data_IF_845193302200
#
_entry.id   IF_845193302200
#
_cell.length_a   1.000
_cell.length_b   1.000
_cell.length_c   1.000
_cell.angle_alpha   90.00
_cell.angle_beta   90.00
_cell.angle_gamma   90.00
#
_symmetry.space_group_name_H-M   'P 1'
#
loop_
_entity.id
_entity.type
_entity.pdbx_description
1 polymer ?
#
# COMPACT_ATOMS: atom_id res chain seq x y z
N UNK A 1 -53.18 9.64 -6.16
CA UNK A 1 -52.45 8.03 -6.37
C UNK A 1 -51.53 8.34 -7.39
N UNK A 2 -51.55 9.48 -8.07
CA UNK A 2 -50.29 10.15 -8.85
C UNK A 2 -49.43 10.76 -8.62
N UNK A 3 -49.68 11.32 -6.86
CA UNK A 3 -48.57 12.14 -6.64
C UNK A 3 -47.82 11.81 -5.82
N UNK A 4 -47.89 10.13 -5.09
CA UNK A 4 -47.08 9.83 -4.35
C UNK A 4 -46.34 8.98 -5.24
N UNK A 5 -46.66 8.66 -6.06
CA UNK A 5 -45.52 7.68 -7.27
C UNK A 5 -44.28 8.59 -7.37
N UNK A 6 -44.50 9.72 -8.05
CA UNK A 6 -43.20 11.32 -8.38
C UNK A 6 -42.47 11.36 -6.90
N UNK A 7 -43.26 11.21 -5.76
CA UNK A 7 -42.05 11.79 -5.02
C UNK A 7 -41.05 10.31 -4.43
N UNK A 8 -41.75 9.21 -4.69
CA UNK A 8 -41.12 8.27 -4.05
C UNK A 8 -39.74 8.14 -5.17
N UNK A 9 -39.62 8.12 -6.59
CA UNK A 9 -39.24 8.55 -7.55
C UNK A 9 -37.77 9.27 -7.07
N UNK A 10 -38.20 10.48 -6.61
CA UNK A 10 -37.21 11.49 -6.59
C UNK A 10 -36.48 11.35 -5.35
N UNK A 11 -36.77 10.53 -3.88
CA UNK A 11 -35.71 9.92 -3.72
C UNK A 11 -35.04 9.17 -4.02
N UNK A 12 -35.67 8.52 -4.84
CA UNK A 12 -34.56 6.93 -5.03
C UNK A 12 -33.51 7.39 -6.26
N UNK A 13 -33.59 8.22 -6.83
CA UNK A 13 -32.88 9.31 -7.51
C UNK A 13 -31.47 9.81 -7.27
N UNK A 14 -32.06 10.72 -5.96
CA UNK A 14 -31.50 11.14 -4.75
C UNK A 14 -30.41 10.11 -4.26
N UNK A 15 -30.55 8.97 -3.73
CA UNK A 15 -30.18 7.79 -3.49
C UNK A 15 -28.94 6.90 -3.93
N UNK A 16 -29.31 6.87 -5.42
CA UNK A 16 -28.42 6.50 -6.47
C UNK A 16 -27.20 7.66 -7.09
N UNK A 17 -27.43 8.98 -6.63
CA UNK A 17 -26.86 9.92 -7.74
C UNK A 17 -25.33 10.01 -6.48
N UNK A 18 -25.40 9.62 -5.38
CA UNK A 18 -24.01 9.83 -4.03
C UNK A 18 -23.31 8.77 -4.09
N UNK A 19 -22.99 7.96 -4.72
CA UNK A 19 -21.55 6.21 -4.68
C UNK A 19 -20.94 6.90 -5.38
N UNK A 20 -20.52 8.01 -6.52
CA UNK A 20 -19.93 8.10 -7.49
C UNK A 20 -19.14 8.75 -7.75
N UNK A 21 -18.12 9.59 -6.78
CA UNK A 21 -17.18 10.53 -6.62
C UNK A 21 -17.04 10.77 -5.03
N UNK A 22 -16.46 9.59 -4.85
CA UNK A 22 -15.22 9.44 -4.26
C UNK A 22 -14.06 8.73 -4.03
N UNK A 23 -12.80 9.13 -5.24
CA UNK A 23 -11.85 8.29 -5.26
C UNK A 23 -11.57 6.73 -5.33
N UNK A 24 -12.00 6.87 -6.86
CA UNK A 24 -11.26 5.85 -7.39
C UNK A 24 -10.11 6.21 -7.66
N UNK A 25 -8.62 6.31 -6.79
CA UNK A 25 -7.15 6.73 -7.08
C UNK A 25 -7.09 5.25 -6.75
N UNK A 26 -6.28 4.62 -7.17
CA UNK A 26 -5.38 3.39 -6.82
C UNK A 26 -5.05 3.45 -5.62
N UNK A 27 -5.11 2.75 -4.18
CA UNK A 27 -4.69 2.88 -2.96
C UNK A 27 -3.26 2.88 -3.68
N UNK A 28 -2.62 4.19 -3.49
CA UNK A 28 -1.20 4.29 -3.34
C UNK A 28 -0.96 4.77 -1.93
N UNK A 29 -1.20 5.13 -0.88
CA UNK A 29 -1.25 5.49 0.10
C UNK A 29 -0.44 4.66 1.33
N UNK A 30 -0.46 3.57 0.94
CA UNK A 30 0.27 2.89 2.70
C UNK A 30 1.85 2.68 2.33
N UNK A 31 2.11 3.37 0.81
CA UNK A 31 3.60 2.80 0.85
C UNK A 31 4.31 3.91 2.26
N UNK A 32 3.50 5.26 2.40
CA UNK A 32 4.02 6.11 3.48
C UNK A 32 3.76 5.85 4.55
N UNK A 33 2.51 5.45 5.02
CA UNK A 33 1.92 5.49 5.99
C UNK A 33 2.36 5.18 7.46
N UNK A 34 3.09 3.97 7.24
CA UNK A 34 3.96 2.98 8.48
C UNK A 34 4.75 2.29 7.70
N UNK A 35 6.13 3.12 6.99
CA UNK A 35 7.01 2.47 6.69
C UNK A 35 8.12 2.60 8.28
N UNK A 36 8.24 1.62 8.32
CA UNK A 36 9.46 1.28 9.37
C UNK A 36 10.87 1.14 9.20
N UNK A 37 11.10 0.70 7.80
CA UNK A 37 12.40 0.70 7.42
C UNK A 37 12.19 0.81 5.58
N UNK A 38 13.60 1.46 5.02
CA UNK A 38 13.66 0.99 3.53
C UNK A 38 14.87 1.19 3.73
N UNK A 39 15.77 0.65 2.59
CA UNK A 39 17.17 0.12 2.43
C UNK A 39 16.80 -0.29 0.88
N UNK A 40 17.92 -0.11 0.55
CA UNK A 40 18.27 -0.46 -1.25
C UNK A 40 18.60 -1.62 -0.97
N UNK A 41 18.19 -2.80 -2.30
CA UNK A 41 18.68 -3.97 -2.92
C UNK A 41 19.67 -3.84 -4.09
N UNK A 42 20.31 -5.02 -4.27
CA UNK A 42 21.10 -5.64 -5.57
C UNK A 42 21.18 -6.47 -5.47
N UNK A 43 20.18 -7.17 -6.37
CA UNK A 43 20.02 -8.51 -6.42
C UNK A 43 20.57 -9.51 -7.74
N UNK A 44 21.71 -10.35 -7.89
CA UNK A 44 21.28 -11.06 -9.41
C UNK A 44 21.24 -12.47 -9.42
N UNK A 45 20.25 -13.15 -10.64
CA UNK A 45 19.70 -14.13 -10.31
C UNK A 45 18.87 -14.52 -12.20
N UNK A 46 18.25 -15.55 -12.18
CA UNK A 46 18.15 -16.14 -13.52
C UNK A 46 16.46 -15.74 -13.76
N UNK A 47 16.10 -15.13 -14.71
CA UNK A 47 14.90 -15.05 -15.17
C UNK A 47 14.09 -16.75 -15.09
N UNK A 48 13.16 -17.20 -13.92
CA UNK A 48 12.54 -18.16 -14.04
C UNK A 48 11.41 -18.36 -14.94
N UNK A 49 10.56 -16.90 -14.76
CA UNK A 49 9.11 -17.18 -15.36
C UNK A 49 9.16 -16.02 -16.51
N UNK A 50 8.34 -15.46 -17.40
CA UNK A 50 7.70 -14.75 -17.98
C UNK A 50 6.66 -14.76 -18.50
N UNK A 51 5.80 -13.76 -17.67
CA UNK A 51 4.39 -13.73 -18.15
C UNK A 51 3.96 -12.63 -19.10
N UNK A 52 3.74 -12.24 -20.30
CA UNK A 52 2.78 -11.02 -20.86
C UNK A 52 1.44 -11.40 -21.03
N UNK A 53 1.11 -10.16 -21.09
CA UNK A 53 -0.42 -10.20 -21.60
C UNK A 53 -0.14 -9.66 -22.88
N UNK A 54 -2.02 -10.06 -24.07
CA UNK A 54 -1.83 -9.70 -25.27
C UNK A 54 -1.99 -7.67 -25.33
N UNK A 55 -1.40 -6.93 -24.04
CA UNK A 55 -1.36 -5.34 -24.51
C UNK A 55 0.13 -5.41 -23.85
N UNK A 56 1.11 -5.80 -23.81
CA UNK A 56 2.03 -5.67 -23.79
C UNK A 56 2.99 -5.24 -22.59
N UNK A 57 1.91 -5.36 -21.39
CA UNK A 57 2.41 -5.58 -19.89
C UNK A 57 2.34 -7.09 -19.50
N UNK A 58 3.47 -7.25 -18.92
CA UNK A 58 3.99 -8.45 -18.41
C UNK A 58 4.94 -8.08 -16.52
N UNK A 59 5.32 -9.05 -16.32
CA UNK A 59 6.23 -9.44 -15.28
C UNK A 59 7.15 -10.51 -15.48
N UNK A 60 8.22 -10.95 -14.79
CA UNK A 60 9.71 -11.46 -14.91
C UNK A 60 9.78 -11.81 -13.44
N UNK A 61 9.72 -13.58 -13.44
CA UNK A 61 10.50 -13.46 -11.82
C UNK A 61 11.54 -14.04 -12.00
N UNK A 62 12.41 -13.11 -10.94
CA UNK A 62 13.58 -13.23 -11.59
C UNK A 62 13.90 -14.03 -9.65
N UNK A 63 14.93 -15.51 -9.99
CA UNK A 63 14.88 -16.20 -8.64
C UNK A 63 16.47 -16.18 -8.65
N UNK A 64 16.49 -16.24 -7.31
CA UNK A 64 18.13 -16.01 -6.63
C UNK A 64 18.51 -16.93 -6.36
N UNK A 65 17.64 -17.64 -5.67
CA UNK A 65 18.52 -19.56 -5.04
C UNK A 65 17.47 -19.44 -3.66
N UNK A 66 17.11 -17.78 -2.90
CA UNK A 66 16.78 -17.36 -1.49
C UNK A 66 15.08 -17.25 -1.68
N UNK A 67 15.13 -16.25 -2.86
CA UNK A 67 13.57 -15.38 -3.03
C UNK A 67 13.63 -15.65 -4.43
N UNK A 68 12.25 -15.29 -4.94
CA UNK A 68 11.57 -15.13 -6.37
C UNK A 68 11.16 -13.68 -6.21
N UNK A 69 11.66 -12.97 -6.81
CA UNK A 69 11.18 -11.20 -6.82
C UNK A 69 10.51 -11.04 -7.98
N UNK A 70 9.57 -10.83 -8.46
CA UNK A 70 8.63 -10.52 -9.32
C UNK A 70 8.92 -8.54 -9.83
N UNK A 71 9.45 -8.82 -11.21
CA UNK A 71 9.98 -7.09 -12.10
C UNK A 71 8.58 -7.09 -12.90
N UNK A 72 8.33 -6.04 -12.72
CA UNK A 72 6.81 -5.67 -13.83
C UNK A 72 7.96 -5.14 -14.48
N UNK A 73 7.54 -5.46 -15.74
CA UNK A 73 7.65 -5.03 -17.41
C UNK A 73 6.50 -4.16 -17.91
N UNK A 74 6.98 -2.51 -18.31
CA UNK A 74 5.96 -1.60 -19.10
C UNK A 74 6.35 -1.36 -20.54
N UNK A 75 5.49 -2.16 -21.18
CA UNK A 75 5.53 -1.61 -22.77
C UNK A 75 6.62 -1.05 -23.78
N UNK A 76 8.11 -1.12 -22.83
CA UNK A 76 8.75 -0.38 -23.96
C UNK A 76 10.16 -2.09 -24.36
N UNK A 77 10.23 -3.00 -23.79
CA UNK A 77 11.01 -3.86 -24.20
C UNK A 77 10.75 -5.24 -23.98
N UNK A 78 9.53 -5.84 -23.91
CA UNK A 78 9.50 -7.46 -23.64
C UNK A 78 10.25 -8.21 -24.53
N UNK A 79 10.67 -7.83 -25.39
CA UNK A 79 11.03 -9.06 -26.79
C UNK A 79 12.65 -8.95 -25.96
N UNK A 80 13.51 -8.52 -25.22
CA UNK A 80 14.72 -8.16 -24.92
C UNK A 80 14.65 -9.31 -23.60
N UNK A 81 13.76 -10.15 -22.85
CA UNK A 81 13.79 -11.00 -22.05
C UNK A 81 13.07 -12.43 -21.87
N UNK A 82 14.27 -13.68 -21.86
CA UNK A 82 14.05 -14.95 -21.66
C UNK A 82 14.54 -15.39 -20.95
N UNK A 83 13.52 -16.88 -20.56
CA UNK A 83 14.01 -17.46 -19.37
C UNK A 83 15.48 -18.19 -19.73
N UNK A 84 15.57 -18.39 -17.86
CA UNK A 84 17.66 -18.95 -17.78
C UNK A 84 18.52 -17.81 -18.17
N UNK A 85 17.85 -16.40 -18.65
CA UNK A 85 19.09 -15.45 -18.91
C UNK A 85 18.78 -14.37 -17.31
N UNK A 86 20.23 -14.50 -16.99
CA UNK A 86 21.23 -14.18 -15.81
C UNK A 86 20.75 -12.61 -15.67
N UNK A 87 20.39 -11.99 -14.67
CA UNK A 87 19.54 -10.47 -15.20
C UNK A 87 20.28 -10.12 -13.18
N UNK A 88 20.56 -8.30 -13.33
CA UNK A 88 20.44 -7.96 -12.35
C UNK A 88 19.47 -6.80 -11.70
N UNK A 89 19.00 -6.95 -11.22
CA UNK A 89 17.64 -6.32 -9.87
C UNK A 89 18.37 -5.57 -9.17
N UNK A 90 18.00 -3.99 -8.82
CA UNK A 90 18.32 -3.24 -8.20
C UNK A 90 16.75 -2.42 -8.04
N UNK A 91 16.44 -2.25 -6.35
CA UNK A 91 15.13 -1.47 -5.73
C UNK A 91 15.52 -1.25 -5.23
N UNK A 92 14.11 -0.78 -4.07
CA UNK A 92 13.91 -0.88 -2.72
C UNK A 92 13.02 -1.64 -2.08
N UNK A 93 14.00 -1.65 -0.76
CA UNK A 93 13.03 -3.12 -0.02
C UNK A 93 12.61 -2.22 1.48
N UNK A 94 11.04 -2.27 0.94
CA UNK A 94 10.44 -1.69 2.32
C UNK A 94 9.71 -2.29 2.95
N UNK A 95 9.97 -2.28 4.31
CA UNK A 95 9.23 -2.78 5.51
C UNK A 95 8.02 -2.25 6.14
N UNK A 96 6.82 -2.28 6.11
CA UNK A 96 5.76 -1.56 6.48
C UNK A 96 4.78 -1.79 7.73
N UNK A 97 4.59 -1.66 8.18
CA UNK A 97 2.97 -2.45 9.36
C UNK A 97 1.89 -2.31 8.75
N UNK A 98 1.27 -3.28 8.58
CA UNK A 98 -0.31 -3.45 7.89
C UNK A 98 -0.89 -3.66 9.00
N UNK A 99 -1.50 -2.45 9.73
CA UNK A 99 -2.79 -2.53 10.97
C UNK A 99 -3.70 -3.60 11.04
N UNK A 100 -3.43 -4.33 12.03
CA UNK A 100 -5.04 -4.80 12.31
C UNK A 100 -5.58 -3.94 13.37
N UNK A 101 -4.91 -3.25 14.43
CA UNK A 101 -5.82 -2.70 15.68
C UNK A 101 -4.83 -1.39 16.16
N UNK A 102 -5.87 -0.34 16.43
CA UNK A 102 -5.93 0.54 16.65
C UNK A 102 -6.31 0.96 17.99
N UNK A 103 -5.50 1.52 19.03
CA UNK A 103 -5.69 1.90 20.45
C UNK A 103 -5.46 3.57 20.61
N UNK A 104 -6.49 4.02 20.92
CA UNK A 104 -6.33 5.30 20.97
C UNK A 104 -7.35 5.78 21.84
N UNK A 105 -7.34 7.07 22.42
CA UNK A 105 -8.24 7.59 23.40
C UNK A 105 -9.45 6.65 24.47
N UNK A 106 -8.68 5.49 24.89
CA UNK A 106 -9.41 4.27 25.58
C UNK A 106 -10.57 3.73 24.22
N UNK A 107 -10.09 4.08 22.76
CA UNK A 107 -11.05 2.75 22.06
C UNK A 107 -9.79 1.88 21.58
N UNK A 108 -10.52 0.46 21.29
CA UNK A 108 -10.04 -0.35 20.17
C UNK A 108 -10.32 -0.41 19.00
N UNK A 109 -9.68 0.24 17.62
CA UNK A 109 -10.14 0.07 16.72
C UNK A 109 -9.87 -0.83 15.96
N UNK A 110 -10.69 -2.00 15.64
CA UNK A 110 -10.28 -3.36 14.56
C UNK A 110 -10.32 -2.63 12.76
N UNK A 111 -9.39 -2.41 12.48
CA UNK A 111 -8.90 -2.40 11.35
C UNK A 111 -9.22 -3.40 10.09
N UNK A 112 -8.42 -4.69 10.30
CA UNK A 112 -8.35 -5.63 9.48
C UNK A 112 -8.81 -7.28 10.65
N UNK A 113 -9.14 -7.92 10.18
CA UNK A 113 -9.08 -9.31 10.94
C UNK A 113 -7.64 -9.77 10.81
N UNK A 114 -7.43 -10.20 12.09
CA UNK A 114 -6.02 -11.02 12.15
C UNK A 114 -6.12 -12.10 11.13
N UNK A 115 -5.46 -12.15 10.36
CA UNK A 115 -4.78 -14.03 9.92
C UNK A 115 -3.97 -14.74 10.25
N UNK A 116 -4.53 -15.99 10.98
CA UNK A 116 -4.37 -16.78 11.55
C UNK A 116 -2.74 -17.47 11.06
N UNK A 117 -2.14 -16.86 12.11
CA UNK A 117 -0.31 -17.52 11.75
C UNK A 117 0.54 -16.54 11.28
N UNK A 118 0.02 -14.98 11.52
CA UNK A 118 1.02 -13.96 10.92
C UNK A 118 1.69 -13.32 12.72
N UNK A 119 2.92 -13.48 12.54
CA UNK A 119 3.38 -12.86 13.97
C UNK A 119 3.06 -11.30 14.00
N UNK A 120 2.33 -10.81 15.04
CA UNK A 120 1.93 -9.35 14.97
C UNK A 120 3.04 -8.78 16.32
N UNK A 121 3.20 -7.39 15.49
CA UNK A 121 4.13 -6.00 16.56
C UNK A 121 2.47 -5.23 16.87
N UNK A 122 3.50 -5.12 18.02
CA UNK A 122 2.74 -3.38 18.34
C UNK A 122 3.84 -2.04 18.47
N UNK A 123 3.53 -1.24 18.18
CA UNK A 123 4.27 0.28 18.27
C UNK A 123 3.22 0.82 18.74
N UNK A 124 4.25 1.76 19.37
CA UNK A 124 3.22 2.85 20.59
C UNK A 124 4.03 4.10 20.14
N UNK A 125 3.17 5.42 19.63
CA UNK A 125 3.43 6.73 19.01
C UNK A 125 2.52 7.59 20.05
N UNK A 126 2.94 9.00 19.81
CA UNK A 126 2.32 10.11 20.78
C UNK A 126 1.88 10.67 19.56
N UNK A 127 0.14 11.31 19.53
CA UNK A 127 0.08 12.43 18.67
C UNK A 127 0.60 13.69 18.68
N UNK A 128 1.44 13.83 18.24
CA UNK A 128 2.06 15.68 17.77
C UNK A 128 1.08 16.17 17.69
N UNK A 129 0.64 15.91 16.50
CA UNK A 129 -0.75 17.24 16.31
C UNK A 129 -1.54 16.40 14.95
N UNK A 130 -2.68 17.41 14.94
CA UNK A 130 -3.74 17.02 13.82
C UNK A 130 -3.88 17.84 12.76
N UNK A 131 -3.60 18.26 11.63
CA UNK A 131 -3.34 18.68 10.61
C UNK A 131 -4.50 18.65 10.08
N UNK A 132 -5.67 20.16 9.83
CA UNK A 132 -7.07 19.90 9.54
C UNK A 132 -6.60 20.85 8.46
N UNK A 133 -6.90 20.45 7.23
CA UNK A 133 -7.17 21.58 5.95
C UNK A 133 -8.83 21.68 5.53
N UNK A 134 -8.92 22.50 4.64
CA UNK A 134 -10.39 22.82 3.75
C UNK A 134 -10.94 21.28 3.42
N UNK A 135 -10.15 20.43 2.87
CA UNK A 135 -10.05 19.05 2.00
C UNK A 135 -9.90 17.66 2.73
N UNK A 136 -9.03 17.68 3.80
CA UNK A 136 -8.20 16.78 4.62
C UNK A 136 -8.08 17.22 6.15
N UNK A 137 -8.33 16.15 6.61
CA UNK A 137 -7.33 15.43 8.14
C UNK A 137 -6.37 14.95 8.45
N UNK A 138 -5.32 15.27 8.86
CA UNK A 138 -4.56 14.08 8.50
C UNK A 138 -3.45 14.17 10.62
N UNK A 139 -3.74 13.20 10.87
CA UNK A 139 -3.19 12.87 12.59
C UNK A 139 -1.46 12.60 12.28
N UNK A 140 -0.83 13.61 12.76
CA UNK A 140 0.88 13.05 12.80
C UNK A 140 0.82 12.45 14.18
N UNK A 141 1.80 11.65 13.87
CA UNK A 141 2.38 10.79 14.92
C UNK A 141 3.76 10.79 15.10
N UNK A 142 3.94 10.58 16.39
CA UNK A 142 5.89 10.00 16.64
C UNK A 142 5.85 9.39 17.04
N UNK A 143 7.04 8.09 16.84
CA UNK A 143 7.48 7.36 17.72
C UNK A 143 8.59 7.65 18.79
N UNK A 144 9.14 6.70 19.52
CA UNK A 144 10.10 6.93 20.06
C UNK A 144 11.17 7.12 20.16
N UNK A 145 11.98 7.19 18.81
CA UNK A 145 12.98 7.60 17.86
C UNK A 145 12.41 9.24 17.28
N UNK A 146 11.60 9.87 17.61
CA UNK A 146 10.78 10.84 16.87
C UNK A 146 10.82 10.77 15.40
N UNK A 147 10.58 9.14 14.58
CA UNK A 147 10.11 9.59 13.77
C UNK A 147 8.61 9.82 13.19
N UNK A 148 8.25 10.42 12.16
CA UNK A 148 6.94 11.49 11.96
C UNK A 148 6.15 10.22 11.35
N UNK A 149 4.86 10.16 11.49
CA UNK A 149 4.03 9.20 10.45
C UNK A 149 2.85 9.92 10.41
N UNK A 150 2.35 9.98 9.09
CA UNK A 150 0.96 10.73 8.96
C UNK A 150 -0.29 9.66 8.33
N UNK A 151 -1.16 10.06 9.35
CA UNK A 151 -2.34 9.28 8.90
C UNK A 151 -3.63 9.83 8.73
N UNK A 152 -4.00 9.46 7.52
CA UNK A 152 -5.87 10.14 7.55
C UNK A 152 -6.52 9.97 8.60
N UNK A 153 -6.82 11.15 8.99
CA UNK A 153 -7.63 11.02 10.25
C UNK A 153 -8.95 9.88 9.83
N UNK A 154 -9.77 10.37 9.01
CA UNK A 154 -10.46 9.40 8.78
C UNK A 154 -10.68 8.35 8.65
N UNK A 155 -9.40 7.21 8.91
CA UNK A 155 -9.37 5.65 9.68
C UNK A 155 -10.00 5.84 10.89
N UNK A 156 -9.38 6.69 11.76
CA UNK A 156 -9.54 6.77 13.24
C UNK A 156 -11.21 7.91 13.56
N UNK A 157 -12.36 6.63 13.47
CA UNK A 157 -14.14 7.52 13.69
C UNK A 157 -13.88 8.71 15.21
N UNK A 158 -13.02 8.26 16.10
CA UNK A 158 -12.86 9.02 17.25
C UNK A 158 -11.80 10.11 17.14
N UNK A 159 -11.11 10.85 15.89
CA UNK A 159 -10.29 11.19 15.45
C UNK A 159 -10.22 13.33 16.27
N UNK A 160 -11.47 13.42 15.78
CA UNK A 160 -12.01 14.95 16.42
C UNK A 160 -12.09 15.15 17.97
N UNK A 161 -11.56 13.96 19.00
CA UNK A 161 -11.56 13.73 20.28
C UNK A 161 -10.55 13.99 20.69
N UNK A 162 -9.51 13.67 19.97
CA UNK A 162 -8.22 13.41 19.84
C UNK A 162 -7.32 14.72 19.65
N UNK A 163 -6.29 14.67 20.39
CA UNK A 163 -5.24 16.21 20.88
C UNK A 163 -3.75 15.59 20.79
N UNK A 164 -2.97 16.69 20.96
CA UNK A 164 -1.70 16.51 21.08
C UNK A 164 -0.94 16.12 22.25
N UNK A 165 -0.23 14.55 22.65
CA UNK A 165 -0.07 14.22 24.22
C UNK A 165 -0.50 12.88 23.71
N UNK A 166 -1.94 12.76 23.13
CA UNK A 166 -2.87 11.17 22.83
C UNK A 166 -1.75 10.25 22.70
N UNK A 167 -1.49 8.86 23.87
CA UNK A 167 -1.45 7.95 23.20
C UNK A 167 -2.21 7.46 22.46
N UNK A 168 -1.11 6.70 21.28
CA UNK A 168 -1.41 5.97 20.01
C UNK A 168 -1.15 4.68 19.80
N UNK A 169 -1.56 3.58 19.37
CA UNK A 169 -1.13 2.56 19.68
C UNK A 169 -1.05 1.54 18.66
N UNK A 170 -0.58 1.02 17.31
CA UNK A 170 -0.61 0.57 16.12
C UNK A 170 -0.16 -1.49 16.55
N UNK A 171 -1.32 -2.17 16.32
CA UNK A 171 -0.92 -3.51 16.43
C UNK A 171 -1.18 -3.68 15.09
N UNK A 172 -0.03 -4.82 14.32
CA UNK A 172 -0.51 -5.13 13.46
C UNK A 172 0.72 -6.05 12.52
N UNK A 173 0.76 -6.46 11.46
CA UNK A 173 1.73 -7.26 10.85
C UNK A 173 2.94 -6.90 10.06
N UNK A 174 4.09 -7.09 10.52
CA UNK A 174 5.05 -6.70 9.65
C UNK A 174 4.98 -7.34 8.03
N UNK A 175 5.05 -6.09 6.97
CA UNK A 175 5.32 -6.23 5.81
C UNK A 175 6.13 -6.57 4.87
N UNK A 176 7.12 -7.06 4.47
CA UNK A 176 8.52 -6.60 3.11
C UNK A 176 8.25 -7.06 1.50
N UNK A 177 8.26 -5.72 1.00
CA UNK A 177 8.04 -6.03 0.03
C UNK A 177 9.46 -5.90 -0.92
N UNK A 178 10.11 -6.25 -1.73
CA UNK A 178 11.04 -5.37 -2.93
C UNK A 178 10.30 -5.11 -4.13
N UNK A 179 10.55 -3.53 -4.47
CA UNK A 179 9.97 -2.98 -5.32
C UNK A 179 11.28 -2.61 -6.74
N UNK A 180 11.40 -3.14 -7.35
CA UNK A 180 12.29 -3.21 -8.02
C UNK A 180 11.83 -1.79 -8.81
N UNK A 181 12.79 -1.24 -8.81
CA UNK A 181 13.44 0.12 -9.75
C UNK A 181 13.92 0.13 -11.00
N UNK A 182 14.73 -0.87 -11.69
CA UNK A 182 16.06 -1.18 -12.28
C UNK A 182 16.18 -2.61 -12.32
N UNK A 183 16.62 -2.71 -13.94
CA UNK A 183 16.37 -4.34 -14.50
C UNK A 183 17.79 -4.31 -15.22
N UNK A 184 18.76 -5.00 -14.93
CA UNK A 184 19.90 -4.89 -15.71
C UNK A 184 19.78 -6.50 -16.88
N UNK A 185 19.91 -6.30 -17.87
CA UNK A 185 20.27 -7.61 -18.88
C UNK A 185 20.85 -7.41 -20.10
N UNK A 186 21.93 -8.27 -20.04
CA UNK A 186 22.97 -8.07 -21.41
C UNK A 186 23.50 -6.62 -21.20
N UNK A 187 24.30 -6.70 -20.10
CA UNK A 187 24.60 -5.18 -20.31
C UNK A 187 24.04 -3.99 -20.17
N UNK A 188 22.57 -3.73 -20.20
CA UNK A 188 21.84 -2.81 -20.69
C UNK A 188 20.65 -2.88 -19.73
N UNK A 189 21.18 -1.50 -18.94
CA UNK A 189 19.67 -1.22 -17.58
C UNK A 189 18.89 -0.47 -18.08
N UNK A 190 17.47 -1.11 -17.54
CA UNK A 190 16.35 -0.53 -17.85
C UNK A 190 15.95 0.18 -16.58
N UNK A 191 14.83 1.35 -16.63
CA UNK A 191 14.36 1.84 -15.06
C UNK A 191 13.02 1.57 -15.64
N UNK A 192 12.16 0.86 -14.50
CA UNK A 192 11.09 -0.04 -14.40
C UNK A 192 10.26 1.26 -13.59
N UNK A 193 8.98 1.67 -14.62
CA UNK A 193 7.99 3.02 -13.71
C UNK A 193 7.26 1.34 -13.27
N UNK A 194 7.07 1.57 -11.84
CA UNK A 194 6.52 0.82 -10.74
C UNK A 194 4.96 1.14 -10.47
N UNK A 195 4.10 1.26 -11.49
CA UNK A 195 2.64 1.51 -10.80
C UNK A 195 2.37 0.29 -10.14
N UNK A 196 2.53 0.92 -8.34
CA UNK A 196 2.17 0.29 -7.69
C UNK A 196 0.39 0.03 -7.02
N UNK A 197 -0.14 -1.38 -8.02
CA UNK A 197 -1.38 -1.89 -7.91
C UNK A 197 -0.70 -3.35 -7.12
N UNK A 198 -1.24 -3.41 -5.71
CA UNK A 198 -0.99 -4.33 -4.85
C UNK A 198 -1.93 -5.26 -5.48
N UNK A 199 -1.94 -6.18 -6.05
CA UNK A 199 -2.70 -7.25 -6.63
C UNK A 199 -2.41 -8.01 -5.23
N UNK A 200 -3.36 -8.77 -4.57
CA UNK A 200 -3.71 -9.66 -3.86
C UNK A 200 -4.38 -10.91 -4.19
N UNK A 201 -2.84 -12.03 -4.53
CA UNK A 201 -3.21 -12.85 -4.89
C UNK A 201 -3.52 -14.03 -3.55
N UNK A 202 -4.82 -14.76 -3.68
CA UNK A 202 -5.34 -16.09 -3.16
C UNK A 202 -5.06 -16.83 -3.01
N UNK A 203 -3.91 -17.20 -2.32
CA UNK A 203 -3.91 -18.69 -2.65
C UNK A 203 -4.32 -20.23 -2.22
#
# INVERSE_FOLDING_TARGET
MKKLLSTLFLITILILGFSITTLSKPFEPLKSILTLEESQFEISGDIKEVVMNFRGNGYIVVSTGEEDIRVSLSFANPTAVKTGERVTVKGEKLTFLVPLYIETGGYKIQVQKQIIGEDTISIEFEIKNIEITKTSSTIVLIDSENKEYKIPAQIIPIWKNLKAGDSFKITGVKKTVNIPTELTISGKTFKINTQLGFRIEKK
#
